data_IF_564805918059
#
_entry.id   IF_564805918059
#
_cell.length_a   1.000
_cell.length_b   1.000
_cell.length_c   1.000
_cell.angle_alpha   90.00
_cell.angle_beta   90.00
_cell.angle_gamma   90.00
#
_symmetry.space_group_name_H-M   'P 1'
#
loop_
_entity.id
_entity.type
_entity.pdbx_description
1 polymer ?
#
# COMPACT_ATOMS: atom_id res chain seq x y z
N UNK A 1 17.46 20.29 38.40
CA UNK A 1 16.32 20.21 36.92
C UNK A 1 16.96 19.73 36.01
N UNK A 2 17.96 19.37 35.50
CA UNK A 2 18.60 18.15 34.90
C UNK A 2 18.00 16.84 34.68
N UNK A 3 17.99 16.54 36.02
CA UNK A 3 17.72 14.89 36.51
C UNK A 3 16.39 15.22 36.32
N UNK A 4 15.40 15.58 36.59
CA UNK A 4 13.80 15.86 36.22
C UNK A 4 13.32 15.78 35.03
N UNK A 5 14.15 16.87 34.05
CA UNK A 5 14.01 16.84 32.99
C UNK A 5 14.49 15.54 31.94
N UNK A 6 14.87 14.89 32.38
CA UNK A 6 15.37 13.22 31.81
C UNK A 6 14.48 12.37 32.25
N UNK A 7 14.06 12.34 34.00
CA UNK A 7 12.47 11.62 33.87
C UNK A 7 11.58 11.86 33.13
N UNK A 8 11.56 13.33 32.87
CA UNK A 8 9.79 13.37 31.88
C UNK A 8 9.95 13.12 30.67
N UNK A 9 11.22 13.71 30.18
CA UNK A 9 11.40 13.35 28.60
C UNK A 9 12.41 11.74 28.49
N UNK A 10 12.06 10.72 29.27
CA UNK A 10 13.02 9.55 29.01
C UNK A 10 12.53 9.19 27.47
N UNK A 11 13.00 8.53 26.90
CA UNK A 11 12.91 7.66 25.78
C UNK A 11 11.68 6.85 25.64
N UNK A 12 11.22 6.20 27.10
CA UNK A 12 10.33 5.17 27.53
C UNK A 12 9.18 6.31 27.81
N UNK A 13 9.16 6.96 28.29
CA UNK A 13 7.82 7.82 28.36
C UNK A 13 7.35 7.83 26.70
N UNK A 14 8.49 8.77 26.42
CA UNK A 14 8.27 9.23 24.72
C UNK A 14 7.21 8.03 24.34
N UNK A 15 7.96 6.96 24.14
CA UNK A 15 7.72 6.03 23.34
C UNK A 15 6.23 5.41 23.94
N UNK A 16 5.77 5.37 25.26
CA UNK A 16 4.62 5.18 25.65
C UNK A 16 3.58 6.42 25.07
N UNK A 17 4.20 7.56 24.78
CA UNK A 17 3.15 8.48 24.47
C UNK A 17 3.23 8.84 23.26
N UNK A 18 3.90 7.90 22.10
CA UNK A 18 3.78 7.76 21.24
C UNK A 18 2.62 7.00 20.08
N UNK A 19 2.76 5.21 21.47
CA UNK A 19 1.82 4.60 21.20
C UNK A 19 0.36 4.77 21.99
N UNK A 20 0.33 5.70 23.05
CA UNK A 20 -1.04 5.78 23.15
C UNK A 20 -1.80 7.05 21.71
N UNK A 21 -1.34 8.03 21.42
CA UNK A 21 -1.18 8.90 20.45
C UNK A 21 -1.55 8.02 19.46
N UNK A 22 -1.08 7.56 19.05
CA UNK A 22 -1.09 6.41 17.78
C UNK A 22 -2.34 5.88 17.90
N UNK A 23 -2.50 5.02 19.02
CA UNK A 23 -4.11 4.20 19.42
C UNK A 23 -5.24 5.47 19.18
N UNK A 24 -5.29 6.48 19.74
CA UNK A 24 -6.34 7.49 19.61
C UNK A 24 -6.45 7.96 17.76
N UNK A 25 -5.49 8.58 17.20
CA UNK A 25 -5.34 8.57 16.37
C UNK A 25 -5.97 7.17 15.10
N UNK A 26 -5.83 6.11 15.81
CA UNK A 26 -6.51 4.47 14.87
C UNK A 26 -7.83 4.90 15.56
N UNK A 27 -8.05 4.92 16.40
CA UNK A 27 -10.00 5.06 16.73
C UNK A 27 -10.75 6.51 15.98
N UNK A 28 -10.02 7.59 15.52
CA UNK A 28 -10.31 8.24 14.59
C UNK A 28 -10.35 7.73 13.45
N UNK A 29 -9.48 7.18 12.64
CA UNK A 29 -8.74 7.48 11.46
C UNK A 29 -9.70 6.31 10.80
N UNK A 30 -9.92 5.27 11.67
CA UNK A 30 -11.00 4.16 10.99
C UNK A 30 -12.78 4.26 10.50
N UNK A 31 -12.90 5.62 11.02
CA UNK A 31 -14.46 5.97 10.61
C UNK A 31 -13.77 6.71 8.75
N UNK A 32 -12.66 7.06 8.51
CA UNK A 32 -12.93 7.27 6.85
C UNK A 32 -12.63 6.21 6.18
N UNK A 33 -12.96 4.91 6.54
CA UNK A 33 -12.70 3.82 5.52
C UNK A 33 -13.88 3.78 5.77
N UNK A 34 -14.43 2.50 4.24
CA UNK A 34 -15.74 1.93 4.08
C UNK A 34 -15.68 0.90 5.13
N UNK A 35 -14.66 -0.06 5.56
CA UNK A 35 -14.67 -0.93 6.70
C UNK A 35 -13.45 -1.27 7.33
N UNK A 36 -13.25 -1.60 8.44
CA UNK A 36 -12.38 -1.92 9.11
C UNK A 36 -12.31 -2.88 10.06
N UNK A 37 -11.60 -3.55 10.55
CA UNK A 37 -11.47 -5.05 10.92
C UNK A 37 -11.25 -4.94 12.27
N UNK A 38 -11.37 -5.41 13.38
CA UNK A 38 -10.57 -5.84 14.79
C UNK A 38 -9.74 -5.54 14.82
N UNK A 39 -8.80 -5.25 15.86
CA UNK A 39 -7.20 -4.95 16.10
C UNK A 39 -6.30 -3.96 15.35
N UNK A 40 -7.60 -2.79 14.14
CA UNK A 40 -6.38 -2.44 13.15
C UNK A 40 -5.51 -1.29 14.11
N UNK A 41 -4.39 -0.93 13.67
CA UNK A 41 -3.09 -0.18 14.31
C UNK A 41 -2.63 0.86 13.31
N UNK A 42 -2.62 2.24 13.20
CA UNK A 42 -2.49 3.09 12.22
C UNK A 42 -1.07 4.07 12.84
N UNK A 43 -0.06 4.47 12.41
CA UNK A 43 1.01 4.75 13.02
C UNK A 43 0.82 6.44 11.96
N UNK A 44 0.77 7.38 13.31
CA UNK A 44 0.68 9.09 12.19
C UNK A 44 1.93 9.19 11.60
N UNK A 45 2.56 9.95 10.96
CA UNK A 45 1.27 10.00 9.30
C UNK A 45 0.94 9.36 9.00
N UNK A 46 -0.39 9.37 8.38
CA UNK A 46 -0.89 8.53 7.60
C UNK A 46 -1.68 9.24 6.38
N UNK A 47 -1.74 9.14 5.05
CA UNK A 47 -2.52 9.91 4.09
C UNK A 47 -3.37 9.20 3.17
N UNK A 48 -4.29 9.65 3.04
CA UNK A 48 -5.90 8.77 2.85
C UNK A 48 -6.81 9.72 1.90
N UNK A 49 -6.91 9.27 0.70
CA UNK A 49 -7.88 9.59 0.40
C UNK A 49 -9.00 8.56 -0.64
N UNK A 50 -10.32 8.84 -0.78
CA UNK A 50 -11.06 8.00 -1.21
C UNK A 50 -10.95 6.76 -0.09
N UNK A 51 -11.45 7.10 0.85
CA UNK A 51 -11.27 6.33 2.20
C UNK A 51 -12.85 4.99 2.15
N UNK A 52 -13.88 5.83 1.46
CA UNK A 52 -14.91 5.25 1.45
C UNK A 52 -15.15 3.83 0.18
N UNK A 53 -13.97 3.53 -0.20
CA UNK A 53 -13.98 2.58 -1.38
C UNK A 53 -12.63 1.57 -1.10
N UNK A 54 -12.06 2.21 0.54
CA UNK A 54 -11.12 0.85 0.96
C UNK A 54 -11.66 0.21 2.19
N UNK A 55 -11.37 -1.12 2.27
CA UNK A 55 -11.89 -2.29 3.26
C UNK A 55 -10.54 -2.48 3.70
N UNK A 56 -10.31 -3.03 5.17
CA UNK A 56 -9.86 -3.20 5.73
C UNK A 56 -9.67 -4.51 6.56
N UNK A 57 -8.82 -5.75 7.05
CA UNK A 57 -9.30 -6.64 7.73
C UNK A 57 -8.75 -6.67 9.13
N UNK A 58 -9.07 -7.18 9.47
CA UNK A 58 -9.11 -7.24 11.23
C UNK A 58 -7.10 -7.89 11.34
N UNK A 59 -6.86 -6.98 12.50
CA UNK A 59 -5.31 -7.40 12.66
C UNK A 59 -4.01 -6.37 11.47
N UNK A 60 -4.92 -5.57 10.85
CA UNK A 60 -4.14 -4.50 10.00
C UNK A 60 -2.95 -3.56 10.85
N UNK A 61 -2.16 -3.71 9.96
CA UNK A 61 -0.89 -2.37 10.98
C UNK A 61 -0.63 -1.51 9.79
N UNK A 62 -0.22 -0.59 9.83
CA UNK A 62 0.69 0.75 9.10
C UNK A 62 1.41 1.12 9.75
N UNK A 63 3.27 0.98 9.25
CA UNK A 63 4.02 2.14 9.63
C UNK A 63 3.47 3.68 9.32
N UNK A 64 4.51 4.56 9.18
CA UNK A 64 4.31 6.15 9.49
C UNK A 64 4.06 6.17 8.07
N UNK A 65 3.69 7.62 7.53
CA UNK A 65 3.65 7.77 6.12
C UNK A 65 3.12 6.84 4.91
N UNK A 66 2.23 6.03 5.57
CA UNK A 66 1.81 5.10 4.39
C UNK A 66 0.40 6.29 3.46
N UNK A 67 0.75 6.18 2.89
CA UNK A 67 -0.09 6.85 1.22
C UNK A 67 -1.21 5.66 0.74
N UNK A 68 -2.77 5.60 0.98
CA UNK A 68 -3.16 4.96 0.16
C UNK A 68 -4.50 5.79 -0.25
N UNK A 69 -4.90 5.24 -1.66
CA UNK A 69 -5.63 6.57 -2.38
C UNK A 69 -6.34 5.79 -3.06
N UNK A 70 -8.10 6.18 -3.29
CA UNK A 70 -8.61 5.59 -4.27
C UNK A 70 -9.74 7.04 -4.92
N UNK A 71 -9.10 7.02 -6.25
CA UNK A 71 -9.67 7.58 -6.65
C UNK A 71 -11.02 7.60 -7.69
N UNK A 72 -12.38 8.21 -7.35
CA UNK A 72 -13.06 8.10 -8.52
C UNK A 72 -13.57 9.13 -9.40
N UNK A 73 -12.61 10.40 -9.24
CA UNK A 73 -12.60 11.03 -10.38
C UNK A 73 -11.33 11.91 -10.66
N UNK A 74 -10.85 12.35 -11.81
CA UNK A 74 -9.62 13.12 -12.13
C UNK A 74 -9.59 13.68 -13.57
N UNK A 75 -9.57 14.35 -13.54
CA UNK A 75 -9.95 15.57 -14.81
C UNK A 75 -11.49 15.15 -15.40
N UNK A 76 -12.56 15.42 -14.80
CA UNK A 76 -13.65 14.93 -15.06
C UNK A 76 -14.32 13.78 -15.17
N UNK A 77 -13.23 12.88 -15.45
CA UNK A 77 -13.81 11.76 -15.79
C UNK A 77 -13.80 10.79 -14.38
N UNK A 78 -15.25 9.85 -14.66
CA UNK A 78 -15.16 8.86 -13.25
C UNK A 78 -14.88 7.99 -13.52
N UNK A 79 -14.31 7.01 -11.83
CA UNK A 79 -13.49 5.75 -11.90
C UNK A 79 -14.64 5.46 -10.94
N UNK A 80 -14.45 3.55 -10.69
CA UNK A 80 -14.71 3.19 -9.82
C UNK A 80 -13.74 2.14 -8.76
N UNK A 81 -12.91 2.76 -7.90
CA UNK A 81 -11.81 2.29 -7.05
C UNK A 81 -12.48 1.63 -6.57
N UNK A 82 -11.29 0.40 -6.12
CA UNK A 82 -12.22 -0.57 -4.60
C UNK A 82 -10.47 -1.45 -4.52
N UNK A 83 -10.10 -1.06 -3.07
CA UNK A 83 -9.18 -1.19 -1.95
C UNK A 83 -9.54 -2.17 -1.36
N UNK A 84 -8.87 -3.36 -1.17
CA UNK A 84 -9.26 -4.74 -0.65
C UNK A 84 -7.99 -5.10 -0.27
N UNK A 85 -8.18 -4.95 1.34
CA UNK A 85 -6.73 -5.37 2.64
C UNK A 85 -7.29 -6.59 3.06
N UNK A 86 -6.91 -7.72 3.46
CA UNK A 86 -7.17 -9.12 4.37
C UNK A 86 -6.72 -8.51 5.53
N UNK A 87 -7.14 -9.95 6.12
CA UNK A 87 -6.77 -10.00 7.77
C UNK A 87 -4.82 -10.29 8.09
N UNK A 88 -4.27 -9.56 8.78
CA UNK A 88 -3.08 -9.70 9.24
C UNK A 88 -2.06 -9.27 8.28
N UNK A 89 -2.24 -7.96 7.76
CA UNK A 89 -1.51 -7.52 6.73
C UNK A 89 -0.69 -6.20 7.35
N UNK A 90 0.88 -6.27 7.08
CA UNK A 90 1.54 -5.36 7.55
C UNK A 90 2.24 -4.44 6.56
N UNK A 91 2.38 -3.24 6.28
CA UNK A 91 2.21 -1.99 5.60
C UNK A 91 3.59 -1.36 6.34
N UNK A 92 4.82 -1.07 6.02
CA UNK A 92 5.93 -0.30 6.75
C UNK A 92 6.09 1.09 6.32
N UNK A 93 6.67 2.00 6.50
CA UNK A 93 6.88 3.26 6.26
C UNK A 93 6.80 3.76 4.68
N UNK A 94 6.58 4.78 4.14
CA UNK A 94 6.92 5.44 3.29
C UNK A 94 6.08 4.89 1.86
N UNK A 95 4.87 3.71 1.91
CA UNK A 95 4.38 3.25 1.02
C UNK A 95 3.37 4.15 0.23
N UNK A 96 3.20 3.71 -0.55
CA UNK A 96 2.10 3.90 -1.64
C UNK A 96 1.05 3.12 -2.52
N UNK A 97 -0.28 3.38 -1.76
CA UNK A 97 -1.04 2.43 -2.75
C UNK A 97 -1.85 3.43 -3.42
N UNK A 98 -2.01 3.00 -4.52
CA UNK A 98 -2.96 4.46 -5.57
C UNK A 98 -4.04 3.48 -6.34
N UNK A 99 -5.59 3.42 -6.68
CA UNK A 99 -6.12 3.06 -7.58
C UNK A 99 -7.35 3.84 -7.94
N UNK A 100 -7.65 3.45 -9.60
CA UNK A 100 -8.75 4.17 -10.36
C UNK A 100 -9.73 2.86 -10.50
N UNK A 101 -9.33 1.42 -10.06
CA UNK A 101 -9.95 0.02 -11.03
C UNK A 101 -10.03 -0.86 -9.34
N UNK A 102 -9.24 -1.88 -9.02
CA UNK A 102 -9.17 -2.26 -8.32
C UNK A 102 -7.59 -2.99 -7.92
N UNK A 103 -7.09 -2.83 -6.21
CA UNK A 103 -6.19 -3.03 -5.60
C UNK A 103 -7.12 -4.34 -4.76
N UNK A 104 -6.26 -5.68 -4.55
CA UNK A 104 -6.57 -6.66 -3.47
C UNK A 104 -5.45 -7.08 -2.81
N UNK A 105 -5.30 -7.11 -1.61
CA UNK A 105 -4.15 -7.58 -1.03
C UNK A 105 -4.84 -8.12 0.37
N UNK A 106 -4.09 -9.82 0.17
CA UNK A 106 -4.98 -11.20 0.85
C UNK A 106 -4.64 -11.00 2.06
N UNK A 107 -4.99 -12.31 3.01
CA UNK A 107 -4.37 -12.36 4.09
C UNK A 107 -2.79 -12.48 4.53
N UNK A 108 -2.58 -11.89 5.51
CA UNK A 108 -0.86 -12.17 6.09
C UNK A 108 0.16 -12.06 5.13
N UNK A 109 -0.28 -11.03 4.42
CA UNK A 109 0.71 -10.37 3.66
C UNK A 109 1.50 -9.07 4.17
N UNK A 110 3.07 -9.10 4.19
CA UNK A 110 4.33 -8.45 4.48
C UNK A 110 4.74 -7.20 3.70
N UNK A 111 4.39 -6.25 4.04
CA UNK A 111 5.02 -4.89 2.49
C UNK A 111 6.06 -4.15 3.59
N UNK A 112 7.31 -4.16 3.11
CA UNK A 112 8.19 -3.49 3.86
C UNK A 112 8.25 -2.02 3.55
N UNK A 113 8.99 -1.54 4.01
CA UNK A 113 9.20 0.19 3.23
C UNK A 113 9.31 0.55 1.94
N UNK A 114 9.01 2.11 1.49
CA UNK A 114 8.67 2.54 0.32
C UNK A 114 8.55 1.53 -0.98
N UNK A 115 7.65 0.93 -1.00
CA UNK A 115 6.68 0.07 -1.99
C UNK A 115 5.82 0.44 -2.44
N UNK A 116 5.78 0.97 -4.04
CA UNK A 116 4.75 1.71 -4.56
C UNK A 116 3.91 0.62 -5.67
N UNK A 117 2.67 0.56 -5.56
CA UNK A 117 1.24 -0.58 -5.95
C UNK A 117 0.27 0.41 -6.67
N UNK A 118 0.31 0.07 -7.81
CA UNK A 118 -0.51 0.78 -8.89
C UNK A 118 -1.34 0.21 -9.64
N UNK A 119 -2.73 0.55 -9.95
CA UNK A 119 -3.41 -0.17 -11.03
C UNK A 119 -3.29 0.28 -12.28
N UNK A 120 -2.90 1.76 -11.85
CA UNK A 120 -3.04 2.71 -13.41
C UNK A 120 -2.13 2.72 -13.56
N UNK A 121 -1.74 3.89 -15.01
CA UNK A 121 -0.83 5.37 -15.61
C UNK A 121 -1.69 6.46 -15.64
N UNK A 122 -0.88 7.32 -16.16
CA UNK A 122 -1.20 8.94 -16.57
C UNK A 122 -1.29 8.90 -18.03
N UNK A 123 -2.66 8.25 -18.79
CA UNK A 123 -2.64 7.79 -19.85
C UNK A 123 -2.36 6.18 -20.47
N UNK A 124 -3.36 5.67 -21.86
CA UNK A 124 -2.66 5.27 -22.49
C UNK A 124 -1.81 5.15 -23.33
N UNK A 125 -0.78 4.00 -22.38
CA UNK A 125 0.72 4.06 -23.79
C UNK A 125 0.44 3.96 -24.96
N UNK A 126 -0.28 4.91 -25.49
CA UNK A 126 -0.40 5.05 -27.36
C UNK A 126 0.33 6.14 -28.11
N UNK A 127 0.43 6.05 -29.41
CA UNK A 127 0.99 7.38 -29.77
C UNK A 127 -0.03 8.35 -29.82
N UNK A 128 -1.35 8.37 -29.64
CA UNK A 128 -2.38 9.13 -29.53
C UNK A 128 -2.28 10.03 -28.71
N UNK A 129 -1.61 9.53 -27.98
CA UNK A 129 -1.74 9.78 -26.17
C UNK A 129 -0.16 11.05 -26.08
N UNK A 130 0.81 10.53 -27.04
CA UNK A 130 2.08 11.43 -26.80
C UNK A 130 1.85 12.56 -26.60
N UNK A 131 1.28 13.37 -27.58
CA UNK A 131 1.58 15.25 -27.63
C UNK A 131 0.35 15.73 -26.39
N UNK A 132 0.01 14.79 -26.01
CA UNK A 132 -0.59 15.39 -24.60
C UNK A 132 0.05 15.28 -23.30
N UNK A 133 0.13 16.43 -22.43
CA UNK A 133 0.99 16.30 -20.83
C UNK A 133 0.64 15.43 -20.33
N UNK A 134 1.41 14.48 -19.65
CA UNK A 134 0.88 13.42 -18.65
C UNK A 134 0.18 13.95 -17.68
N UNK A 135 0.28 14.96 -17.09
CA UNK A 135 -0.91 15.20 -15.90
C UNK A 135 -2.09 16.03 -16.55
N UNK A 136 -2.37 15.98 -18.04
CA UNK A 136 -4.17 16.37 -18.53
C UNK A 136 -4.36 14.70 -19.17
N UNK A 137 -3.44 14.03 -19.29
CA UNK A 137 -4.02 12.19 -19.82
C UNK A 137 -5.15 12.24 -18.38
N UNK A 138 -6.12 11.43 -19.36
CA UNK A 138 -7.34 10.56 -18.47
C UNK A 138 -6.57 9.51 -18.07
N UNK A 139 -6.09 9.23 -16.78
CA UNK A 139 -6.04 8.18 -16.16
C UNK A 139 -6.61 6.89 -16.59
N UNK A 140 -5.38 5.79 -17.14
CA UNK A 140 -5.88 4.09 -17.29
C UNK A 140 -5.55 3.63 -16.65
N UNK A 141 -6.58 2.45 -16.41
CA UNK A 141 -6.04 0.61 -15.50
C UNK A 141 -5.83 -0.34 -16.55
N UNK A 142 -4.96 -0.40 -16.99
CA UNK A 142 -4.77 -2.15 -17.54
C UNK A 142 -5.24 -3.57 -16.76
N UNK A 143 -5.83 -3.42 -15.62
CA UNK A 143 -6.40 -4.39 -15.11
C UNK A 143 -6.12 -4.09 -13.43
N UNK A 144 -6.82 -5.24 -12.50
CA UNK A 144 -6.47 -5.66 -11.49
C UNK A 144 -5.14 -5.56 -10.69
N UNK A 145 -4.52 -4.79 -9.68
CA UNK A 145 -3.10 -5.74 -8.92
C UNK A 145 -4.00 -6.41 -8.12
N UNK A 146 -3.37 -7.70 -7.75
CA UNK A 146 -3.67 -8.86 -6.64
C UNK A 146 -2.64 -9.65 -5.87
N UNK A 147 -2.14 -9.14 -4.82
CA UNK A 147 -0.95 -9.94 -4.08
C UNK A 147 -1.88 -11.05 -3.23
N UNK A 148 -1.23 -11.92 -3.12
CA UNK A 148 -2.24 -13.25 -2.48
C UNK A 148 -1.20 -13.38 -1.16
N UNK A 149 -2.46 -14.37 -0.43
CA UNK A 149 -1.95 -14.58 0.94
C UNK A 149 -0.48 -15.10 1.07
N UNK A 150 0.11 -14.56 2.04
CA UNK A 150 1.31 -14.66 2.84
C UNK A 150 2.50 -14.44 1.61
N UNK A 151 2.60 -13.19 1.04
CA UNK A 151 3.19 -13.36 -0.03
C UNK A 151 4.10 -12.01 1.26
N UNK A 152 5.30 -12.26 0.74
CA UNK A 152 6.35 -11.09 1.50
C UNK A 152 7.04 -9.84 -0.04
N UNK A 153 6.95 -8.93 0.38
CA UNK A 153 7.44 -7.82 -0.89
C UNK A 153 8.48 -6.96 0.11
N UNK A 154 9.57 -7.26 -0.48
CA UNK A 154 10.67 -6.18 0.03
C UNK A 154 10.92 -4.98 -0.03
N UNK A 155 11.47 -4.14 0.52
CA UNK A 155 11.77 -2.64 0.80
C UNK A 155 12.08 -2.16 -0.54
N UNK A 156 11.63 -0.99 -1.33
CA UNK A 156 11.73 -0.18 -2.45
C UNK A 156 11.02 -0.87 -4.08
N UNK A 157 10.25 -2.15 -3.38
CA UNK A 157 9.55 -2.74 -4.63
C UNK A 157 8.43 -1.95 -5.62
N UNK A 158 8.55 -2.13 -6.48
CA UNK A 158 7.14 -1.46 -7.63
C UNK A 158 6.75 -2.31 -7.73
N UNK A 159 4.97 -2.57 -7.93
CA UNK A 159 4.23 -3.44 -8.43
C UNK A 159 3.00 -2.37 -9.61
N UNK A 160 3.13 -3.25 -10.58
CA UNK A 160 2.55 -2.31 -11.92
C UNK A 160 1.19 -2.86 -12.37
N UNK A 161 0.42 -1.94 -13.48
CA UNK A 161 -0.89 -2.37 -13.51
C UNK A 161 -1.34 -4.12 -13.92
N UNK A 162 -2.07 -4.37 -13.61
CA UNK A 162 -2.50 -5.99 -14.07
C UNK A 162 -1.60 -7.03 -13.97
N UNK A 163 -0.91 -7.03 -12.37
CA UNK A 163 0.06 -8.31 -11.52
C UNK A 163 -0.68 -8.66 -10.88
N UNK A 164 -1.04 -10.29 -10.89
CA UNK A 164 -0.69 -11.14 -10.14
C UNK A 164 0.06 -11.64 -9.18
N UNK A 165 0.59 -11.77 -7.79
CA UNK A 165 1.68 -12.22 -7.09
C UNK A 165 1.03 -13.59 -6.97
N UNK A 166 1.31 -14.21 -7.06
CA UNK A 166 1.42 -15.59 -6.24
C UNK A 166 1.05 -16.10 -5.12
N UNK A 167 0.33 -16.50 -4.53
CA UNK A 167 0.39 -17.39 -2.74
C UNK A 167 2.39 -17.29 -2.47
N UNK A 168 2.93 -17.41 -1.26
CA UNK A 168 3.59 -17.52 -0.75
C UNK A 168 4.80 -17.19 -1.33
N UNK A 169 4.69 -16.08 -2.41
CA UNK A 169 6.32 -15.68 -3.17
C UNK A 169 6.54 -14.31 -2.48
N UNK A 170 7.90 -14.30 -2.77
CA UNK A 170 8.91 -13.58 -2.09
C UNK A 170 9.51 -12.76 -2.80
N UNK A 171 8.97 -11.29 -2.71
CA UNK A 171 9.69 -10.61 -4.07
C UNK A 171 11.04 -9.64 -3.19
N UNK A 172 11.98 -9.99 -3.89
CA UNK A 172 12.95 -9.29 -3.56
C UNK A 172 13.36 -7.69 -3.61
N UNK A 173 14.02 -6.56 -2.60
CA UNK A 173 14.14 -5.40 -2.87
C UNK A 173 14.71 -4.60 -3.81
N UNK A 174 14.09 -3.57 -4.26
CA UNK A 174 13.78 -2.70 -5.44
C UNK A 174 14.25 -3.96 -6.39
N UNK A 175 12.79 -4.66 -6.70
CA UNK A 175 12.39 -5.20 -7.92
C UNK A 175 11.06 -4.01 -8.39
N UNK A 176 10.86 -4.36 -9.85
CA UNK A 176 9.99 -3.58 -10.80
C UNK A 176 9.06 -4.80 -10.90
N UNK A 177 7.77 -4.84 -10.34
CA UNK A 177 7.21 -6.53 -11.30
C UNK A 177 6.27 -5.63 -12.06
N UNK A 178 6.73 -6.16 -13.42
CA UNK A 178 5.79 -5.70 -14.82
C UNK A 178 4.47 -6.50 -15.37
N UNK A 179 5.19 -8.28 -15.01
CA UNK A 179 3.94 -9.35 -15.54
C UNK A 179 3.94 -10.13 -13.69
N UNK A 180 2.74 -10.65 -14.26
CA UNK A 180 2.51 -11.96 -12.79
C UNK A 180 3.44 -12.74 -12.40
N UNK A 181 3.41 -12.82 -11.24
CA UNK A 181 4.56 -13.87 -10.21
C UNK A 181 3.45 -15.37 -10.00
N UNK A 182 3.73 -16.66 -10.31
CA UNK A 182 3.65 -17.87 -10.04
C UNK A 182 3.79 -18.24 -8.28
N UNK A 183 2.51 -18.57 -8.00
CA UNK A 183 3.10 -19.12 -6.41
C UNK A 183 4.09 -19.42 -6.26
N UNK A 184 4.67 -19.18 -4.65
CA UNK A 184 5.92 -19.95 -4.05
C UNK A 184 7.04 -19.74 -5.27
N UNK A 185 7.54 -18.17 -5.52
CA UNK A 185 8.27 -18.07 -6.64
C UNK A 185 9.49 -16.40 -5.40
N UNK A 186 10.56 -17.20 -6.01
CA UNK A 186 11.39 -16.18 -4.99
C UNK A 186 11.52 -15.23 -6.83
N UNK A 187 11.59 -13.97 -6.41
CA UNK A 187 11.81 -12.85 -7.29
C UNK A 187 12.37 -11.64 -7.41
N UNK A 188 13.45 -11.23 -7.97
CA UNK A 188 14.26 -9.87 -8.10
C UNK A 188 14.65 -9.45 -8.91
N UNK A 189 15.06 -8.29 -9.36
CA UNK A 189 15.39 -7.24 -10.39
C UNK A 189 14.81 -6.49 -11.36
N UNK A 190 15.11 -5.42 -11.85
CA UNK A 190 14.35 -4.36 -12.91
C UNK A 190 14.12 -4.79 -14.53
N UNK A 191 13.50 -5.19 -14.94
CA UNK A 191 12.14 -6.00 -14.47
C UNK A 191 12.58 -7.23 -13.79
N UNK A 192 11.70 -7.65 -12.82
CA UNK A 192 11.51 -8.61 -11.89
C UNK A 192 11.55 -9.73 -12.67
N UNK A 193 12.34 -10.96 -12.35
CA UNK A 193 12.52 -12.08 -12.69
C UNK A 193 12.50 -13.33 -11.68
N UNK A 194 11.80 -14.40 -12.32
CA UNK A 194 11.81 -15.86 -11.16
C UNK A 194 13.15 -16.15 -11.04
N UNK A 195 13.85 -16.16 -9.84
CA UNK A 195 14.90 -16.34 -9.27
C UNK A 195 14.99 -17.89 -9.01
N UNK A 196 14.30 -18.42 -8.30
CA UNK A 196 13.95 -20.18 -7.95
C UNK A 196 12.45 -20.34 -7.86
N UNK A 197 11.66 -21.48 -7.47
CA UNK A 197 10.58 -21.95 -6.80
C UNK A 197 10.89 -22.16 -5.60
N UNK A 198 10.17 -22.30 -4.81
CA UNK A 198 9.85 -22.58 -3.71
C UNK A 198 9.34 -24.25 -3.03
#
# INVERSE_FOLDING_TARGET
>A
MMYLFYIVFSPKIINILIIYLNQLYTMWKINEFKKVGSNAYFNFPMYLHGGKYISLGSKFSSSVRLRIEAYDEHLGYKFFPKIIIGNNVSINSDCHIGAINEIIIEDGVLIASKVYITDHYHGEISTQAIDIAPSERKLYSKGTVKIEKNVWIGEGVVILPNVIIGQNSIIGANSVITKSIPKNSVVGGNPGKIIRTL
#
